data_IF_076729349368
#
_entry.id   IF_076729349368
#
_cell.length_a   1.000
_cell.length_b   1.000
_cell.length_c   1.000
_cell.angle_alpha   90.00
_cell.angle_beta   90.00
_cell.angle_gamma   90.00
#
_symmetry.space_group_name_H-M   'P 1'
#
loop_
_entity.id
_entity.type
_entity.pdbx_description
1 polymer ?
#
# COMPACT_ATOMS: atom_id res chain seq x y z
N UNK A 1 -29.50 7.20 -19.90
CA UNK A 1 -28.20 7.29 -20.74
C UNK A 1 -27.22 6.40 -19.17
N UNK A 2 -26.84 5.45 -19.15
CA UNK A 2 -25.76 4.71 -18.35
C UNK A 2 -24.52 4.59 -18.87
N UNK A 3 -23.73 5.31 -17.78
CA UNK A 3 -22.36 5.32 -18.47
C UNK A 3 -21.82 3.48 -17.90
N UNK A 4 -21.33 2.70 -18.23
CA UNK A 4 -20.50 1.93 -18.08
C UNK A 4 -19.08 2.23 -17.86
N UNK A 5 -18.20 1.90 -16.80
CA UNK A 5 -16.98 2.16 -17.05
C UNK A 5 -16.25 0.83 -17.43
N UNK A 6 -15.43 0.39 -18.34
CA UNK A 6 -15.32 -0.36 -18.70
C UNK A 6 -13.67 -0.30 -18.09
N UNK A 7 -12.68 -1.41 -17.54
CA UNK A 7 -12.06 -1.73 -17.60
C UNK A 7 -11.32 -3.16 -16.90
N UNK A 8 -10.56 -3.55 -17.50
CA UNK A 8 -9.44 -4.59 -17.57
C UNK A 8 -8.82 -4.68 -16.82
N UNK A 9 -8.79 -5.73 -16.01
CA UNK A 9 -7.82 -5.65 -14.61
C UNK A 9 -7.31 -7.18 -14.83
N UNK A 10 -6.53 -6.96 -15.48
CA UNK A 10 -5.61 -8.89 -15.54
C UNK A 10 -5.00 -8.90 -13.95
N UNK A 11 -5.35 -9.38 -12.91
CA UNK A 11 -4.34 -9.79 -11.91
C UNK A 11 -3.36 -11.11 -12.65
N UNK A 12 -2.03 -10.83 -12.45
CA UNK A 12 -1.05 -11.98 -12.85
C UNK A 12 0.02 -12.03 -12.01
N UNK A 13 -0.68 -13.47 -11.23
CA UNK A 13 -0.11 -13.93 -10.18
C UNK A 13 1.36 -14.45 -10.43
N UNK A 14 2.35 -13.93 -10.07
CA UNK A 14 3.62 -14.51 -9.83
C UNK A 14 3.51 -15.22 -8.32
N UNK A 15 3.85 -16.18 -8.23
CA UNK A 15 4.47 -16.80 -6.96
C UNK A 15 5.85 -17.00 -7.06
N UNK A 16 7.08 -16.20 -6.89
CA UNK A 16 8.42 -16.40 -7.20
C UNK A 16 8.75 -16.50 -6.08
N UNK A 17 9.46 -17.43 -5.34
CA UNK A 17 10.58 -17.30 -4.07
C UNK A 17 11.34 -16.15 -3.68
N UNK A 18 11.57 -15.42 -3.13
CA UNK A 18 12.36 -14.14 -2.91
C UNK A 18 13.63 -14.31 -3.10
N UNK A 19 14.08 -13.70 -4.63
CA UNK A 19 15.46 -14.11 -5.08
C UNK A 19 15.84 -12.28 -4.97
N UNK A 20 16.77 -12.08 -4.11
CA UNK A 20 17.56 -10.71 -4.36
C UNK A 20 18.48 -11.07 -5.79
N UNK A 21 17.83 -10.39 -6.86
CA UNK A 21 18.23 -9.62 -8.27
C UNK A 21 18.58 -8.45 -8.21
N UNK A 22 20.35 -8.59 -8.03
CA UNK A 22 20.88 -7.30 -8.19
C UNK A 22 21.46 -6.91 -9.40
N UNK A 23 20.60 -5.98 -10.23
CA UNK A 23 20.98 -5.73 -11.88
C UNK A 23 21.96 -4.95 -11.57
N UNK A 24 23.60 -5.00 -11.25
CA UNK A 24 24.55 -4.13 -10.79
C UNK A 24 24.64 -3.38 -12.82
N UNK A 25 24.19 -3.77 -13.60
CA UNK A 25 24.56 -3.92 -15.19
C UNK A 25 23.93 -2.78 -16.12
N UNK A 26 23.43 -1.62 -15.56
CA UNK A 26 23.12 -0.50 -15.85
C UNK A 26 22.39 0.59 -15.14
N UNK A 27 21.98 0.61 -14.10
CA UNK A 27 21.47 1.51 -13.11
C UNK A 27 22.76 2.62 -11.97
N UNK A 28 23.19 3.64 -12.52
CA UNK A 28 23.97 4.82 -11.89
C UNK A 28 23.63 3.86 -9.75
N UNK A 29 24.90 3.65 -9.77
CA UNK A 29 25.64 2.66 -8.62
C UNK A 29 24.47 2.76 -7.28
N UNK A 30 23.73 3.89 -7.46
CA UNK A 30 22.83 4.34 -6.42
C UNK A 30 21.45 3.66 -6.29
N UNK A 31 20.49 3.15 -6.87
CA UNK A 31 19.37 2.48 -7.43
C UNK A 31 19.58 1.04 -7.07
N UNK A 32 19.06 0.51 -6.31
CA UNK A 32 18.24 -0.71 -5.91
C UNK A 32 17.13 -1.22 -5.99
N UNK A 33 16.78 -2.16 -6.96
CA UNK A 33 15.23 -2.08 -7.07
C UNK A 33 15.03 -3.51 -6.53
N UNK A 34 13.93 -3.76 -5.21
CA UNK A 34 13.16 -4.93 -4.84
C UNK A 34 12.13 -5.41 -5.29
N UNK A 35 11.75 -6.60 -6.05
CA UNK A 35 11.42 -7.29 -6.52
C UNK A 35 10.30 -8.66 -5.56
N UNK A 36 8.87 -8.86 -6.13
CA UNK A 36 8.32 -9.68 -5.05
C UNK A 36 8.11 -9.46 -3.44
N UNK A 37 8.05 -7.97 -3.49
CA UNK A 37 7.40 -7.69 -1.68
C UNK A 37 5.91 -8.66 -0.88
N UNK A 38 6.87 -8.71 0.22
CA UNK A 38 5.56 -9.07 0.93
C UNK A 38 5.37 -8.41 2.37
N UNK A 39 4.35 -7.62 2.79
CA UNK A 39 4.23 -7.74 3.60
C UNK A 39 5.47 -8.03 5.11
N UNK A 40 5.76 -8.86 5.21
CA UNK A 40 6.97 -9.71 6.19
C UNK A 40 8.22 -8.95 6.13
N UNK A 41 8.57 -8.32 4.80
CA UNK A 41 9.61 -7.78 4.02
C UNK A 41 9.93 -6.44 4.97
N UNK A 42 8.86 -5.78 5.65
CA UNK A 42 8.43 -4.39 6.15
C UNK A 42 9.80 -4.37 6.63
N UNK A 43 10.64 -3.66 7.28
CA UNK A 43 11.75 -3.14 8.00
C UNK A 43 12.24 -1.95 7.80
N UNK A 44 13.54 -1.58 8.50
CA UNK A 44 14.95 -0.55 8.10
C UNK A 44 15.58 -1.34 7.14
N UNK A 45 16.23 -0.77 5.92
CA UNK A 45 17.05 -1.38 4.99
C UNK A 45 18.26 -0.06 4.83
N UNK A 46 18.98 -0.94 5.27
CA UNK A 46 20.55 -0.37 5.30
C UNK A 46 21.35 -0.10 3.76
N UNK A 47 22.26 0.81 3.40
CA UNK A 47 23.04 1.32 3.25
C UNK A 47 24.14 0.97 3.55
N UNK A 48 25.25 0.00 3.63
CA UNK A 48 26.46 0.47 3.92
C UNK A 48 27.60 0.54 2.34
N UNK A 49 28.52 1.38 2.79
CA UNK A 49 29.75 1.62 2.41
C UNK A 49 31.16 1.55 2.91
N UNK A 50 31.84 0.90 2.60
CA UNK A 50 33.18 0.57 3.24
C UNK A 50 34.10 0.70 2.21
N UNK A 51 35.11 1.66 3.03
CA UNK A 51 36.70 1.95 2.42
C UNK A 51 37.35 0.87 3.26
N UNK A 52 38.59 0.43 1.56
CA UNK A 52 39.28 -0.69 2.39
C UNK A 52 40.68 -0.03 2.79
N UNK A 53 41.66 -0.55 3.10
CA UNK A 53 43.02 -0.39 3.42
C UNK A 53 43.60 1.14 3.06
N UNK A 54 44.50 1.87 3.79
CA UNK A 54 44.38 2.04 4.94
C UNK A 54 43.86 2.57 5.95
N UNK A 55 42.51 3.02 5.50
CA UNK A 55 41.80 4.15 6.32
C UNK A 55 40.50 3.68 7.47
N UNK A 56 40.08 2.05 6.62
CA UNK A 56 39.17 1.24 7.13
C UNK A 56 38.07 2.55 7.57
N UNK A 57 37.25 2.71 7.28
CA UNK A 57 35.85 3.62 7.09
C UNK A 57 34.86 3.16 6.69
N UNK A 58 33.67 2.53 7.75
CA UNK A 58 32.08 2.10 7.03
C UNK A 58 31.15 3.49 7.35
N UNK A 59 30.49 3.48 6.13
CA UNK A 59 29.42 4.60 6.84
C UNK A 59 28.00 3.46 6.09
N UNK A 60 27.26 3.84 7.16
CA UNK A 60 25.98 3.64 6.92
C UNK A 60 24.54 4.18 7.61
N UNK A 61 24.23 3.91 6.62
CA UNK A 61 22.84 5.28 6.35
C UNK A 61 21.32 3.94 6.33
N UNK A 62 20.46 4.15 7.00
CA UNK A 62 18.98 3.53 7.37
C UNK A 62 17.90 4.29 6.92
N UNK A 63 17.07 3.54 6.44
CA UNK A 63 15.81 4.27 6.25
C UNK A 63 14.43 3.31 6.37
N UNK A 64 13.95 3.51 7.05
CA UNK A 64 12.44 2.54 6.85
C UNK A 64 11.50 2.33 5.62
N UNK A 65 11.72 1.11 5.49
CA UNK A 65 10.80 0.43 4.52
C UNK A 65 8.98 0.01 4.61
N UNK A 66 8.03 0.35 4.50
CA UNK A 66 6.82 -0.27 4.86
C UNK A 66 6.37 -1.06 3.69
N UNK A 67 5.90 -2.01 3.24
CA UNK A 67 5.19 -2.89 2.21
C UNK A 67 3.90 -2.44 2.36
N UNK A 68 3.14 -1.89 1.62
CA UNK A 68 1.45 -1.83 1.89
C UNK A 68 0.98 -3.16 0.78
N UNK A 69 -0.13 -3.71 1.39
CA UNK A 69 -1.37 -4.18 0.88
C UNK A 69 -2.26 -3.62 0.87
N UNK A 70 -2.54 -2.80 -0.26
CA UNK A 70 -4.16 -2.36 -0.31
C UNK A 70 -5.21 -2.84 -0.34
N UNK A 71 -6.53 -2.61 0.36
CA UNK A 71 -7.77 -3.13 0.16
C UNK A 71 -7.98 -3.53 -1.29
N UNK A 72 -8.48 -4.88 -1.56
CA UNK A 72 -8.67 -5.37 -3.28
C UNK A 72 -9.90 -4.62 -3.22
N UNK A 73 -10.61 -3.64 -2.77
CA UNK A 73 -11.90 -3.01 -2.82
C UNK A 73 -12.20 -1.76 -2.32
N UNK A 74 -12.62 -0.76 -3.09
CA UNK A 74 -13.20 0.40 -1.75
C UNK A 74 -14.27 0.13 -1.40
N UNK A 75 -14.16 0.63 -0.07
CA UNK A 75 -15.41 1.00 0.82
C UNK A 75 -16.73 0.50 0.92
N UNK A 76 -17.24 -0.15 1.16
CA UNK A 76 -18.46 -0.83 0.94
C UNK A 76 -19.82 0.35 2.03
N UNK A 77 -20.21 0.46 1.73
CA UNK A 77 -21.44 1.81 2.51
C UNK A 77 -22.95 0.85 2.47
N UNK A 78 -23.34 -0.11 3.52
CA UNK A 78 -24.62 -0.67 3.93
C UNK A 78 -25.13 0.09 4.59
N UNK A 79 -26.02 0.50 4.46
CA UNK A 79 -27.63 1.20 5.14
C UNK A 79 -28.39 -0.05 5.79
N UNK A 80 -29.31 0.35 6.71
CA UNK A 80 -29.93 -0.47 7.39
C UNK A 80 -30.93 -0.32 7.14
N UNK A 81 -31.50 0.37 5.63
CA UNK A 81 -33.21 0.56 5.31
C UNK A 81 -32.68 0.98 3.88
N UNK A 82 -33.70 0.77 2.75
CA UNK A 82 -33.52 1.35 1.67
C UNK A 82 -34.24 2.28 1.16
N UNK A 83 -34.97 3.17 2.72
CA UNK A 83 -35.26 4.53 2.39
C UNK A 83 -35.32 5.25 3.98
N UNK A 84 -35.68 6.19 3.88
CA UNK A 84 -35.40 7.00 4.98
C UNK A 84 -36.18 8.57 5.01
N UNK A 85 -37.18 8.64 5.80
CA UNK A 85 -37.67 10.01 5.49
C UNK A 85 -37.05 11.65 6.11
N UNK A 86 -37.56 13.02 6.52
CA UNK A 86 -36.69 13.96 7.09
C UNK A 86 -37.32 13.04 8.94
N UNK A 87 -36.18 13.43 9.40
CA UNK A 87 -36.34 13.38 10.96
C UNK A 87 -35.52 12.03 11.47
N UNK A 88 -35.47 10.80 10.14
CA UNK A 88 -35.44 9.79 10.61
C UNK A 88 -33.65 9.80 10.89
N UNK A 89 -33.15 8.60 11.80
CA UNK A 89 -31.86 8.49 11.92
C UNK A 89 -31.12 7.33 10.69
N UNK A 90 -30.29 7.77 10.62
CA UNK A 90 -29.55 7.27 9.52
C UNK A 90 -28.64 6.15 9.89
N UNK A 91 -28.26 4.94 9.89
CA UNK A 91 -27.48 3.83 10.50
C UNK A 91 -26.84 3.22 9.09
N UNK A 92 -25.99 3.27 9.13
CA UNK A 92 -24.76 3.18 7.81
C UNK A 92 -23.77 2.32 8.71
N UNK A 93 -23.25 0.96 7.87
CA UNK A 93 -22.47 0.21 7.82
C UNK A 93 -20.94 0.59 6.61
N UNK A 94 -19.61 1.00 7.08
CA UNK A 94 -18.91 0.76 6.39
C UNK A 94 -17.95 0.16 6.61
N UNK A 95 -17.39 -0.96 5.95
CA UNK A 95 -16.69 -2.07 5.64
C UNK A 95 -15.04 -1.71 4.37
N UNK A 96 -14.50 -1.72 5.34
CA UNK A 96 -12.96 -2.42 4.21
C UNK A 96 -12.56 -3.57 4.18
N UNK A 97 -12.00 -4.22 3.38
CA UNK A 97 -11.72 -5.60 2.72
C UNK A 97 -10.35 -5.13 3.85
N UNK A 98 -9.78 -6.69 4.29
CA UNK A 98 -8.12 -6.49 4.59
C UNK A 98 -7.44 -5.14 4.04
N UNK A 99 -6.81 -4.82 5.01
CA UNK A 99 -5.34 -3.84 3.77
C UNK A 99 -4.31 -4.09 5.38
N UNK A 100 -2.94 -3.89 4.73
CA UNK A 100 -2.03 -3.79 5.43
C UNK A 100 -1.43 -2.00 5.01
N UNK A 101 -1.31 -1.08 6.05
CA UNK A 101 -2.00 -1.23 7.58
C UNK A 101 -2.84 -1.01 7.25
N UNK A 102 -3.49 -1.13 8.53
CA UNK A 102 -4.70 -0.94 9.07
C UNK A 102 -5.42 0.18 8.51
N UNK A 103 -6.51 0.36 7.54
CA UNK A 103 -6.72 1.47 6.72
C UNK A 103 -7.58 2.90 7.90
N UNK A 104 -7.11 3.81 7.21
CA UNK A 104 -7.90 5.04 8.35
C UNK A 104 -9.35 5.51 7.37
N UNK A 105 -10.51 4.77 8.01
CA UNK A 105 -12.01 5.06 7.71
C UNK A 105 -12.58 6.38 8.18
N UNK A 106 -12.99 7.13 7.07
CA UNK A 106 -13.68 8.80 7.58
C UNK A 106 -14.88 8.67 6.68
N UNK A 107 -15.51 9.54 7.35
CA UNK A 107 -17.37 9.34 7.17
C UNK A 107 -17.18 11.34 6.69
N UNK A 108 -18.26 11.28 5.46
CA UNK A 108 -18.12 12.49 4.73
C UNK A 108 -19.25 12.28 4.44
N UNK A 109 -20.42 13.69 4.58
CA UNK A 109 -21.99 13.95 4.30
C UNK A 109 -21.97 15.07 3.66
N UNK A 110 -22.21 14.78 2.34
CA UNK A 110 -22.53 16.16 1.46
C UNK A 110 -21.42 16.60 1.32
N UNK A 111 -20.11 16.46 1.22
CA UNK A 111 -18.79 16.82 1.08
C UNK A 111 -18.40 17.36 2.14
N UNK A 112 -19.23 17.62 3.63
CA UNK A 112 -18.78 18.05 4.78
C UNK A 112 -18.35 16.98 5.70
N UNK A 113 -16.76 16.95 6.01
CA UNK A 113 -16.35 16.05 7.03
C UNK A 113 -17.49 16.65 8.46
N UNK A 114 -17.94 15.67 8.31
CA UNK A 114 -18.87 15.88 10.07
C UNK A 114 -18.71 14.83 11.22
N UNK A 115 -18.02 14.85 12.48
CA UNK A 115 -17.89 14.06 13.06
C UNK A 115 -16.70 13.24 12.76
#
# INVERSE_FOLDING_TARGET
>A
MHRRLSGDYQCEQSADTPLFHTDIRSAPLTVVRISSMHRRLSGDYQCEVSADAPLFHTDIRSAPLTVVDPPFRAPQIVLSRDSYARGDIIRANCSVDESYPAPNITWILDDHKNL
#
